data_IF_144755371357
#
_entry.id   IF_144755371357
#
_cell.length_a   1.000
_cell.length_b   1.000
_cell.length_c   1.000
_cell.angle_alpha   90.00
_cell.angle_beta   90.00
_cell.angle_gamma   90.00
#
_symmetry.space_group_name_H-M   'P 1'
#
loop_
_entity.id
_entity.type
_entity.pdbx_description
1 polymer ?
#
# COMPACT_ATOMS: atom_id res chain seq x y z
N UNK A 1 29.68 49.68 38.83
CA UNK A 1 28.90 49.13 37.39
C UNK A 1 30.25 48.13 36.71
N UNK A 2 29.27 46.69 37.28
CA UNK A 2 30.32 45.32 35.88
C UNK A 2 28.71 44.76 36.20
N UNK A 3 28.38 44.26 34.44
CA UNK A 3 27.37 43.83 33.87
C UNK A 3 27.90 42.00 33.65
N UNK A 4 27.85 41.34 34.04
CA UNK A 4 27.85 39.84 33.68
C UNK A 4 27.00 39.23 32.73
N UNK A 5 27.36 39.31 31.44
CA UNK A 5 26.57 39.11 30.53
C UNK A 5 26.35 37.37 30.53
N UNK A 6 25.07 36.70 30.12
CA UNK A 6 24.58 35.60 30.34
C UNK A 6 24.85 34.57 29.32
N UNK A 7 25.09 33.76 29.27
CA UNK A 7 25.63 32.43 28.02
C UNK A 7 24.30 31.65 28.93
N UNK A 8 23.67 31.29 28.02
CA UNK A 8 22.47 30.26 28.09
C UNK A 8 22.89 29.39 26.76
N UNK A 9 23.88 28.27 26.84
CA UNK A 9 23.94 27.50 25.74
C UNK A 9 22.06 26.58 25.76
N UNK A 10 21.61 26.88 25.09
CA UNK A 10 20.24 26.16 24.26
C UNK A 10 20.78 25.25 23.43
N UNK A 11 21.09 23.35 24.05
CA UNK A 11 21.35 22.16 23.56
C UNK A 11 19.84 21.56 22.56
N UNK A 12 19.44 22.26 21.36
CA UNK A 12 18.53 21.97 20.82
C UNK A 12 18.83 20.90 20.09
N UNK A 13 19.53 19.50 19.64
CA UNK A 13 19.67 18.77 19.73
C UNK A 13 19.65 17.17 19.94
N UNK A 14 18.58 16.72 19.45
CA UNK A 14 18.03 15.35 19.35
C UNK A 14 16.18 14.75 19.29
N UNK A 15 15.42 15.71 18.86
CA UNK A 15 14.24 15.22 18.62
C UNK A 15 13.72 14.87 17.15
N UNK A 16 14.31 15.41 15.86
CA UNK A 16 14.50 14.61 14.95
C UNK A 16 14.56 13.28 14.36
N UNK A 17 15.29 13.00 15.44
CA UNK A 17 16.00 11.45 15.26
C UNK A 17 15.05 10.26 15.47
N UNK A 18 13.52 10.59 15.95
CA UNK A 18 12.79 9.63 16.18
C UNK A 18 11.37 9.35 14.70
N UNK A 19 11.72 10.70 14.23
CA UNK A 19 10.74 10.62 12.77
C UNK A 19 11.48 9.99 11.57
N UNK A 20 12.44 10.39 11.29
CA UNK A 20 13.48 10.15 10.23
C UNK A 20 13.63 8.43 10.16
N UNK A 21 13.36 7.29 11.77
CA UNK A 21 13.61 6.12 11.78
C UNK A 21 12.50 5.71 11.13
N UNK A 22 11.48 6.10 11.09
CA UNK A 22 9.94 5.71 10.74
C UNK A 22 9.34 5.86 9.05
N UNK A 23 9.84 7.06 8.75
CA UNK A 23 9.58 7.12 7.64
C UNK A 23 10.89 6.64 6.46
N UNK A 24 12.25 6.14 6.66
CA UNK A 24 12.96 5.35 6.13
C UNK A 24 12.18 3.88 6.44
N UNK A 25 11.70 3.49 6.92
CA UNK A 25 10.76 2.36 7.10
C UNK A 25 9.75 2.30 6.00
N UNK A 26 9.41 3.31 6.17
CA UNK A 26 8.10 3.12 5.36
C UNK A 26 8.37 3.21 3.45
N UNK A 27 9.16 4.28 3.31
CA UNK A 27 9.99 3.89 2.07
C UNK A 27 10.69 2.99 1.55
N UNK A 28 11.26 2.02 2.34
CA UNK A 28 11.44 0.57 1.85
C UNK A 28 10.77 -0.12 1.66
N UNK A 29 9.38 -0.40 2.37
CA UNK A 29 8.39 -1.10 2.45
C UNK A 29 7.76 -0.96 1.11
N UNK A 30 7.57 0.59 1.11
CA UNK A 30 6.92 1.17 -0.60
C UNK A 30 7.91 0.53 -1.53
N UNK A 31 9.30 0.93 -1.62
CA UNK A 31 9.65 0.64 -2.77
C UNK A 31 9.92 -0.98 -2.75
N UNK A 32 9.97 -1.98 -1.58
CA UNK A 32 9.88 -3.46 -2.04
C UNK A 32 8.18 -3.80 -2.60
N UNK A 33 6.97 -3.11 -2.31
CA UNK A 33 5.77 -3.37 -2.78
C UNK A 33 5.82 -2.80 -4.40
N UNK A 34 6.71 -1.50 -4.76
CA UNK A 34 6.26 -0.86 -6.00
C UNK A 34 6.86 -2.25 -7.07
N UNK A 35 8.60 -2.82 -6.37
CA UNK A 35 8.87 -3.35 -7.36
C UNK A 35 8.04 -4.65 -7.46
N UNK A 36 7.69 -5.29 -6.23
CA UNK A 36 6.93 -6.83 -6.47
C UNK A 36 5.34 -6.33 -7.13
N UNK A 37 4.84 -5.42 -7.38
CA UNK A 37 3.21 -4.80 -8.09
C UNK A 37 3.90 -4.73 -9.80
N UNK A 38 5.07 -4.24 -10.15
CA UNK A 38 5.50 -3.65 -11.36
C UNK A 38 5.27 -4.46 -12.58
N UNK A 39 5.89 -5.67 -12.39
CA UNK A 39 5.12 -6.59 -13.51
C UNK A 39 4.07 -6.67 -13.67
N UNK A 40 3.10 -6.78 -12.67
CA UNK A 40 0.86 -6.79 -12.66
C UNK A 40 0.69 -5.36 -13.00
N UNK A 41 1.36 -4.58 -12.99
CA UNK A 41 0.90 -3.24 -13.23
C UNK A 41 1.37 -2.86 -14.94
N UNK A 42 2.31 -3.36 -15.12
CA UNK A 42 2.90 -3.27 -16.78
C UNK A 42 1.63 -4.49 -17.82
N UNK A 43 1.39 -5.39 -17.22
CA UNK A 43 0.41 -6.48 -17.65
C UNK A 43 1.39 -7.51 -18.26
N UNK A 44 2.20 -7.46 -17.52
CA UNK A 44 2.81 -8.91 -17.33
C UNK A 44 2.60 -10.10 -16.40
N UNK A 45 1.73 -11.00 -16.96
CA UNK A 45 0.27 -12.00 -16.25
C UNK A 45 0.66 -13.43 -16.52
N UNK A 46 2.10 -13.87 -17.11
CA UNK A 46 1.58 -14.68 -18.03
C UNK A 46 2.51 -15.98 -16.61
N UNK A 47 2.75 -15.55 -15.65
CA UNK A 47 3.07 -16.35 -14.29
C UNK A 47 1.96 -16.77 -13.58
N UNK A 48 0.72 -15.91 -13.57
CA UNK A 48 -0.42 -16.76 -13.10
C UNK A 48 -1.55 -17.24 -13.80
N UNK A 49 -0.45 -17.86 -15.36
CA UNK A 49 -1.82 -18.76 -15.55
C UNK A 49 -1.86 -19.77 -15.65
N UNK A 50 -0.85 -20.74 -14.70
CA UNK A 50 -0.93 -22.10 -14.18
C UNK A 50 -1.04 -21.98 -12.89
N UNK A 51 -0.72 -20.40 -12.23
CA UNK A 51 -1.75 -20.96 -10.79
C UNK A 51 -3.42 -21.21 -10.42
N UNK A 52 -3.23 -21.99 -9.25
CA UNK A 52 -4.80 -22.34 -8.75
C UNK A 52 -5.06 -21.41 -7.36
N UNK A 53 -5.70 -20.29 -7.73
CA UNK A 53 -5.72 -19.28 -6.43
C UNK A 53 -6.58 -20.14 -5.21
N UNK A 54 -7.00 -19.74 -4.27
CA UNK A 54 -7.79 -20.06 -3.27
C UNK A 54 -9.27 -19.72 -3.76
N UNK A 55 -10.58 -20.21 -3.71
CA UNK A 55 -11.50 -20.21 -4.09
C UNK A 55 -12.39 -18.52 -4.14
N UNK A 56 -12.53 -18.00 -5.13
CA UNK A 56 -12.87 -17.14 -4.28
C UNK A 56 -12.35 -15.59 -4.76
N UNK A 57 -10.85 -15.68 -4.77
CA UNK A 57 -10.11 -14.33 -4.72
C UNK A 57 -9.85 -13.92 -5.34
N UNK A 58 -8.87 -14.41 -6.60
CA UNK A 58 -9.11 -13.85 -7.56
C UNK A 58 -9.20 -15.13 -8.88
N UNK A 59 -8.63 -14.34 -10.40
CA UNK A 59 -8.87 -15.05 -11.43
C UNK A 59 -7.85 -14.43 -12.87
N UNK A 60 -7.11 -15.49 -13.73
CA UNK A 60 -6.60 -15.22 -14.54
C UNK A 60 -7.46 -14.03 -15.57
N UNK A 61 -8.92 -15.02 -15.44
CA UNK A 61 -8.99 -14.38 -16.89
C UNK A 61 -9.74 -12.34 -16.10
N UNK A 62 -9.78 -12.54 -15.58
CA UNK A 62 -9.99 -10.73 -14.50
C UNK A 62 -8.52 -10.54 -14.79
N UNK A 63 -7.28 -10.76 -14.87
CA UNK A 63 -6.19 -10.15 -14.91
C UNK A 63 -5.73 -9.90 -16.38
N UNK A 64 -6.17 -10.94 -17.36
CA UNK A 64 -6.14 -11.05 -18.70
C UNK A 64 -6.90 -9.69 -19.44
N UNK A 65 -8.24 -9.70 -18.72
CA UNK A 65 -9.06 -7.74 -19.26
C UNK A 65 -8.18 -7.47 -18.51
N UNK A 66 -7.85 -6.86 -17.23
CA UNK A 66 -7.28 -5.92 -17.29
C UNK A 66 -5.89 -5.24 -18.08
N UNK A 67 -4.97 -6.78 -18.71
CA UNK A 67 -4.00 -6.40 -19.70
C UNK A 67 -4.49 -6.15 -21.02
N UNK A 68 -5.91 -6.57 -21.39
CA UNK A 68 -6.55 -5.89 -23.03
C UNK A 68 -6.91 -4.47 -22.82
N UNK A 69 -7.73 -4.36 -21.06
CA UNK A 69 -7.90 -2.23 -20.81
C UNK A 69 -6.21 -2.01 -21.08
N UNK A 70 -5.29 -2.29 -20.26
CA UNK A 70 -4.51 -1.42 -20.49
C UNK A 70 -3.75 -1.14 -22.07
N UNK A 71 -3.86 -2.43 -23.10
CA UNK A 71 -3.22 -2.64 -24.18
C UNK A 71 -3.86 -1.54 -25.08
N UNK A 72 -5.31 -1.42 -24.42
CA UNK A 72 -6.32 -0.73 -25.02
C UNK A 72 -6.04 0.90 -24.76
N UNK A 73 -4.90 1.76 -24.06
CA UNK A 73 -4.83 2.96 -23.19
C UNK A 73 -6.33 3.56 -22.77
N UNK A 74 -7.13 2.38 -21.99
CA UNK A 74 -7.66 2.72 -21.13
C UNK A 74 -7.29 3.48 -19.75
N UNK A 75 -8.03 4.69 -19.42
CA UNK A 75 -7.97 5.33 -17.99
C UNK A 75 -7.90 4.54 -17.13
N UNK A 76 -6.74 4.01 -16.20
CA UNK A 76 -6.71 3.51 -15.14
C UNK A 76 -6.28 4.36 -13.88
N UNK A 77 -7.00 4.51 -13.00
CA UNK A 77 -6.68 4.91 -12.02
C UNK A 77 -6.21 3.80 -10.79
N UNK A 78 -5.16 4.52 -10.43
CA UNK A 78 -3.99 3.23 -9.14
C UNK A 78 -4.16 4.10 -7.91
N UNK A 79 -3.98 3.44 -6.87
CA UNK A 79 -3.41 3.73 -5.68
C UNK A 79 -2.48 3.02 -5.21
N UNK A 80 -2.43 3.44 -4.11
CA UNK A 80 -1.23 2.58 -2.81
C UNK A 80 -1.49 2.86 -1.56
N UNK A 81 -1.25 2.11 -0.39
CA UNK A 81 -1.19 2.77 0.72
C UNK A 81 -0.36 1.64 1.40
N UNK A 82 0.26 2.06 2.64
CA UNK A 82 0.83 1.02 3.62
C UNK A 82 0.13 1.03 5.17
N UNK A 83 -0.63 -0.11 5.26
CA UNK A 83 -0.82 -0.04 6.69
C UNK A 83 0.35 -0.73 7.79
N UNK A 84 0.31 -0.32 8.49
CA UNK A 84 1.12 -0.96 9.73
C UNK A 84 0.34 -2.06 10.55
N UNK A 85 1.25 -2.79 10.94
CA UNK A 85 0.17 -4.08 11.45
C UNK A 85 0.13 -3.54 13.35
N UNK A 86 -0.29 -4.51 13.97
CA UNK A 86 0.36 -4.49 15.38
C UNK A 86 0.97 -5.10 16.08
N UNK A 87 2.31 -5.74 14.80
CA UNK A 87 3.62 -6.28 15.22
C UNK A 87 4.46 -4.94 14.57
N UNK A 88 5.13 -4.75 15.15
CA UNK A 88 6.16 -2.92 14.45
C UNK A 88 7.14 -3.77 13.50
N UNK A 89 7.42 -5.60 13.24
CA UNK A 89 8.03 -5.72 11.94
C UNK A 89 7.40 -6.38 11.19
N UNK A 90 6.04 -6.07 11.41
CA UNK A 90 5.01 -6.23 9.76
C UNK A 90 4.43 -4.89 9.37
N UNK A 91 4.40 -4.97 8.02
CA UNK A 91 3.91 -3.87 7.31
C UNK A 91 2.89 -4.56 6.15
N UNK A 92 1.63 -4.00 5.73
CA UNK A 92 0.99 -4.48 4.58
C UNK A 92 0.98 -3.35 3.45
N UNK A 93 1.97 -3.58 2.37
CA UNK A 93 1.99 -2.59 1.32
C UNK A 93 0.67 -3.19 0.48
N UNK A 94 -0.67 -2.09 0.64
CA UNK A 94 -1.78 -2.35 -0.90
C UNK A 94 -1.05 -1.31 -1.77
N UNK A 95 -2.00 -2.05 -2.85
CA UNK A 95 -2.13 -1.38 -4.39
C UNK A 95 -3.41 -2.14 -4.78
N UNK A 96 -3.84 -0.73 -5.60
CA UNK A 96 -5.15 -1.65 -6.46
C UNK A 96 -5.42 -0.55 -7.97
N UNK A 97 -5.69 -1.32 -8.80
CA UNK A 97 -6.42 -0.95 -10.34
C UNK A 97 -7.64 -0.60 -10.63
N UNK A 98 -8.02 0.08 -11.22
CA UNK A 98 -9.53 0.42 -11.45
C UNK A 98 -10.08 1.70 -12.01
N UNK A 99 -11.11 1.45 -12.84
CA UNK A 99 -11.34 2.51 -13.70
C UNK A 99 -12.82 3.21 -12.80
N UNK A 100 -13.40 4.00 -13.56
CA UNK A 100 -14.34 4.83 -12.90
C UNK A 100 -15.41 4.68 -14.40
N UNK A 101 -16.55 4.08 -13.87
CA UNK A 101 -17.51 3.82 -15.11
C UNK A 101 -18.90 4.98 -14.53
N UNK A 102 -19.00 6.45 -15.22
CA UNK A 102 -20.06 7.12 -14.83
C UNK A 102 -20.05 7.50 -13.36
N UNK A 103 -20.58 6.83 -12.80
CA UNK A 103 -20.60 6.66 -11.28
C UNK A 103 -20.14 5.59 -10.24
N UNK A 104 -19.96 4.72 -10.62
CA UNK A 104 -19.00 3.60 -10.14
C UNK A 104 -17.47 3.24 -10.11
N UNK A 105 -16.84 2.48 -9.40
CA UNK A 105 -15.88 2.27 -9.32
C UNK A 105 -15.32 0.95 -9.46
N UNK A 106 -14.65 0.48 -10.62
CA UNK A 106 -14.95 -1.13 -11.01
C UNK A 106 -13.23 -1.82 -11.11
N UNK A 107 -12.99 -2.53 -9.92
CA UNK A 107 -11.93 -2.68 -9.61
C UNK A 107 -11.45 -4.20 -10.92
N UNK A 108 -10.07 -3.92 -11.38
CA UNK A 108 -9.75 -4.17 -12.06
C UNK A 108 -8.75 -5.44 -10.81
N UNK A 109 -8.01 -5.28 -9.96
CA UNK A 109 -7.78 -5.84 -8.83
C UNK A 109 -7.10 -4.96 -8.18
N UNK A 110 -7.33 -5.83 -6.59
CA UNK A 110 -6.36 -5.73 -5.40
C UNK A 110 -5.10 -6.30 -5.24
N UNK A 111 -4.44 -5.93 -4.37
CA UNK A 111 -2.92 -6.75 -3.83
C UNK A 111 -2.68 -6.18 -2.56
N UNK A 112 -2.58 -7.17 -1.55
CA UNK A 112 -1.74 -6.91 -0.10
C UNK A 112 -0.71 -7.59 -0.42
N UNK A 113 0.93 -7.28 0.08
CA UNK A 113 1.63 -7.48 0.09
C UNK A 113 2.34 -7.19 1.62
N UNK A 114 2.44 -8.63 2.17
CA UNK A 114 3.18 -8.31 3.76
C UNK A 114 4.25 -8.42 3.52
N UNK A 115 5.11 -7.78 4.19
CA UNK A 115 6.60 -7.02 4.64
C UNK A 115 6.86 -7.09 5.93
N UNK A 116 7.64 -7.50 6.31
CA UNK A 116 8.69 -8.16 7.41
C UNK A 116 10.17 -7.77 7.57
N UNK A 117 10.37 -7.36 8.90
CA UNK A 117 11.68 -6.90 9.06
C UNK A 117 12.28 -8.55 9.97
N UNK A 118 13.26 -9.05 9.00
CA UNK A 118 13.41 -10.75 8.94
C UNK A 118 15.27 -10.89 9.13
N UNK A 119 15.83 -11.05 10.06
CA UNK A 119 17.10 -10.92 10.23
C UNK A 119 17.38 -9.37 10.20
N UNK A 120 17.23 -8.12 10.47
CA UNK A 120 17.70 -6.83 9.76
C UNK A 120 17.03 -6.48 8.52
N UNK A 121 16.79 -7.24 7.74
CA UNK A 121 16.20 -7.00 6.56
C UNK A 121 14.62 -7.23 6.36
N UNK A 122 14.42 -6.31 5.01
CA UNK A 122 12.92 -6.07 4.94
C UNK A 122 12.59 -6.94 3.80
N UNK A 123 11.85 -8.00 3.94
CA UNK A 123 11.36 -9.26 3.32
C UNK A 123 9.98 -9.68 2.79
N UNK A 124 9.04 -9.81 1.52
CA UNK A 124 8.19 -10.17 1.53
C UNK A 124 8.06 -11.69 2.45
N UNK A 125 6.67 -11.87 2.80
CA UNK A 125 6.31 -12.68 3.69
C UNK A 125 5.21 -13.46 2.82
N UNK A 126 4.15 -12.79 2.51
CA UNK A 126 3.23 -13.47 1.76
C UNK A 126 2.28 -12.07 0.85
N UNK A 127 1.77 -12.72 -0.47
CA UNK A 127 1.02 -11.52 -1.01
C UNK A 127 -0.51 -12.12 -1.52
N UNK A 128 -1.45 -11.28 -1.02
CA UNK A 128 -2.57 -11.31 -1.87
C UNK A 128 -3.21 -11.03 -2.48
N UNK A 129 -3.93 -11.59 -3.95
CA UNK A 129 -4.23 -10.91 -5.00
C UNK A 129 -6.21 -11.05 -4.75
N UNK A 130 -7.33 -10.05 -5.24
CA UNK A 130 -8.27 -9.58 -5.09
C UNK A 130 -8.68 -9.56 -6.41
N UNK A 131 -9.55 -10.01 -7.18
CA UNK A 131 -10.61 -9.43 -8.72
C UNK A 131 -11.43 -10.08 -8.60
N UNK A 132 -12.02 -11.12 -8.08
CA UNK A 132 -13.87 -11.38 -7.66
C UNK A 132 -14.23 -10.55 -6.34
N UNK A 133 -15.05 -10.12 -7.30
CA UNK A 133 -16.28 -9.66 -6.40
C UNK A 133 -16.30 -9.52 -4.88
N UNK A 134 -16.40 -10.96 -4.31
CA UNK A 134 -16.89 -11.08 -2.63
C UNK A 134 -15.16 -10.14 -1.87
N UNK A 135 -14.35 -11.22 -2.87
CA UNK A 135 -12.61 -10.48 -2.39
C UNK A 135 -12.44 -9.54 -2.24
N UNK A 136 -12.76 -8.45 -3.45
CA UNK A 136 -12.73 -7.33 -3.40
C UNK A 136 -13.24 -6.46 -2.11
N UNK A 137 -15.03 -7.10 -2.18
CA UNK A 137 -15.44 -6.20 -0.56
C UNK A 137 -14.59 -6.65 0.48
N UNK A 138 -14.45 -7.48 0.74
CA UNK A 138 -13.88 -8.05 1.92
C UNK A 138 -12.75 -7.29 2.05
N UNK A 139 -11.60 -7.40 0.95
CA UNK A 139 -10.34 -6.88 1.34
C UNK A 139 -10.38 -4.94 1.42
N UNK A 140 -11.73 -4.55 1.01
CA UNK A 140 -12.33 -3.17 0.61
C UNK A 140 -12.97 -3.12 2.60
N UNK A 141 -13.54 -3.52 2.73
CA UNK A 141 -14.01 -3.60 4.33
C UNK A 141 -12.58 -3.25 4.80
N UNK A 142 -11.72 -4.28 5.24
CA UNK A 142 -10.77 -4.37 5.85
C UNK A 142 -9.65 -3.17 5.99
N UNK A 143 -9.59 -2.72 5.02
CA UNK A 143 -8.91 -1.48 4.24
C UNK A 143 -9.70 -0.12 4.81
N UNK A 144 -11.26 -0.44 4.59
CA UNK A 144 -11.71 0.67 4.95
C UNK A 144 -11.83 1.14 6.89
N UNK A 145 -12.20 -0.27 7.39
CA UNK A 145 -12.21 0.08 9.05
C UNK A 145 -10.57 0.13 9.02
N UNK A 146 -9.23 0.05 8.25
CA UNK A 146 -7.83 0.84 8.41
C UNK A 146 -7.78 2.20 8.44
N UNK A 147 -8.26 2.86 7.63
CA UNK A 147 -8.70 4.29 7.55
C UNK A 147 -9.44 5.34 9.01
N UNK A 148 -10.57 4.21 9.04
CA UNK A 148 -11.47 4.77 10.44
C UNK A 148 -10.57 4.41 11.80
N UNK A 149 -9.23 4.08 12.00
CA UNK A 149 -8.84 3.60 12.71
C UNK A 149 -7.47 4.25 13.68
N UNK A 150 -7.14 4.48 14.59
CA UNK A 150 -6.18 5.36 15.22
C UNK A 150 -4.59 4.88 15.03
N UNK A 151 -4.88 3.70 13.84
CA UNK A 151 -3.75 3.26 12.91
C UNK A 151 -3.03 4.06 11.91
N UNK A 152 -4.11 5.28 11.26
CA UNK A 152 -3.95 5.17 10.11
C UNK A 152 -3.08 6.61 10.90
N UNK A 153 -2.80 7.50 12.10
CA UNK A 153 -2.29 8.11 12.20
C UNK A 153 -0.65 7.63 12.63
N UNK A 154 -0.65 6.59 12.79
CA UNK A 154 0.69 6.14 12.65
C UNK A 154 1.30 6.16 11.33
N UNK A 155 0.80 6.29 10.49
CA UNK A 155 1.47 6.68 8.86
C UNK A 155 2.39 8.18 8.81
N UNK A 156 3.12 8.39 8.53
CA UNK A 156 4.34 9.41 8.53
C UNK A 156 3.24 9.93 7.39
N UNK A 157 3.18 11.76 7.32
CA UNK A 157 2.37 12.45 7.09
C UNK A 157 2.98 12.64 5.46
N UNK A 158 4.24 12.53 4.82
CA UNK A 158 4.39 12.35 3.58
C UNK A 158 4.26 10.91 2.70
N UNK A 159 4.20 9.79 3.57
CA UNK A 159 3.08 9.05 3.01
C UNK A 159 1.62 8.96 3.18
N UNK A 160 1.04 9.61 3.56
CA UNK A 160 -0.09 9.85 3.77
C UNK A 160 -0.98 10.31 2.58
N UNK A 161 -0.24 11.03 1.81
CA UNK A 161 -0.55 12.08 0.61
C UNK A 161 0.44 10.94 -0.51
N UNK A 162 -0.10 10.83 -1.77
CA UNK A 162 -1.88 10.12 -2.24
C UNK A 162 -2.45 8.65 -1.81
N UNK A 163 -2.06 8.59 -0.89
CA UNK A 163 -3.06 7.13 0.37
C UNK A 163 -4.54 7.70 0.32
N UNK A 164 -4.90 8.06 -0.86
CA UNK A 164 -6.11 7.52 -0.87
C UNK A 164 -7.00 6.39 -0.36
N UNK A 165 -8.19 6.31 0.55
CA UNK A 165 -8.65 5.44 0.86
C UNK A 165 -9.64 5.10 -0.37
N UNK A 166 -9.47 3.71 -0.37
CA UNK A 166 -9.58 2.70 -2.19
C UNK A 166 -11.16 3.47 -2.13
N UNK A 167 -11.82 3.40 -3.27
CA UNK A 167 -13.12 3.92 -3.27
C UNK A 167 -14.13 2.24 -3.14
N UNK A 168 -15.18 2.48 -1.95
CA UNK A 168 -16.51 1.33 -2.09
C UNK A 168 -16.19 0.30 -3.93
N UNK A 169 -16.56 -0.66 -4.29
CA UNK A 169 -16.68 -1.73 -5.23
C UNK A 169 -17.81 -1.42 -5.54
N UNK A 170 -18.25 -1.30 -6.85
CA UNK A 170 -19.24 -1.14 -7.31
C UNK A 170 -20.34 -2.74 -6.84
N UNK A 171 -21.20 -2.52 -6.15
CA UNK A 171 -22.23 -3.78 -5.53
C UNK A 171 -22.97 -4.17 -6.48
#
# INVERSE_FOLDING_TARGET
MKTYTFFIVILFLNINSIVAQDAAVFEKVEDIGYKFITPLKIGEIDQFKKRKPPVNTWTYSALAKYKKDLDSKEFILYGSFIMPTTKKEFYNFNYYALKKNSAEYVYFFAISIMISKINGEYKVVSSYLFTEKKALKAWWHHTFNFFESDKFDQIPKEFMKPNICPPPPSF
#
